data_IF_562228201012
#
_entry.id   IF_562228201012
#
_cell.length_a   1.000
_cell.length_b   1.000
_cell.length_c   1.000
_cell.angle_alpha   90.00
_cell.angle_beta   90.00
_cell.angle_gamma   90.00
#
_symmetry.space_group_name_H-M   'P 1'
#
loop_
_entity.id
_entity.type
_entity.pdbx_description
1 polymer ?
#
# COMPACT_ATOMS: atom_id res chain seq x y z
N UNK A 1 -0.41 5.03 1.73
CA UNK A 1 0.04 5.78 2.49
C UNK A 1 0.16 5.03 3.44
N UNK A 2 1.07 5.58 4.65
CA UNK A 2 1.50 5.24 5.89
C UNK A 2 0.83 6.13 7.33
N UNK A 3 0.40 5.57 7.76
CA UNK A 3 0.38 6.20 9.06
C UNK A 3 0.14 5.41 10.64
N UNK A 4 1.06 6.27 11.05
CA UNK A 4 2.29 5.67 12.18
C UNK A 4 1.67 6.52 13.53
N UNK A 5 1.66 5.47 14.94
CA UNK A 5 1.65 6.78 15.92
C UNK A 5 2.60 7.34 16.18
N UNK A 6 3.01 8.45 16.78
CA UNK A 6 3.77 9.10 17.34
C UNK A 6 4.14 9.27 18.95
N UNK A 7 5.36 9.44 19.86
CA UNK A 7 5.07 9.77 21.35
C UNK A 7 5.67 8.29 21.82
N UNK A 8 5.06 8.58 23.05
CA UNK A 8 5.19 7.69 24.66
C UNK A 8 5.07 6.61 23.86
N UNK A 9 5.20 5.26 24.28
CA UNK A 9 4.89 4.27 23.93
C UNK A 9 5.30 3.21 25.41
N UNK A 10 4.52 1.77 25.73
CA UNK A 10 5.26 1.43 27.07
C UNK A 10 6.06 0.63 27.16
N UNK A 11 6.40 0.43 28.30
CA UNK A 11 7.86 0.09 28.42
C UNK A 11 8.75 1.05 27.84
N UNK A 12 9.02 2.25 27.99
CA UNK A 12 9.44 3.18 27.86
C UNK A 12 10.01 3.27 26.43
N UNK A 13 9.54 2.94 25.31
CA UNK A 13 9.50 2.69 24.05
C UNK A 13 9.10 3.74 23.39
N UNK A 14 9.52 4.07 22.46
CA UNK A 14 9.06 5.41 21.25
C UNK A 14 8.13 5.19 20.22
N UNK A 15 7.45 6.01 19.72
CA UNK A 15 7.46 5.62 18.24
C UNK A 15 7.08 6.96 17.85
N UNK A 16 7.57 6.88 16.59
CA UNK A 16 8.94 7.82 16.06
C UNK A 16 7.65 8.39 15.03
N UNK A 17 6.43 8.29 14.71
CA UNK A 17 5.75 8.98 13.76
C UNK A 17 6.12 8.69 12.14
N UNK A 18 6.46 9.85 11.47
CA UNK A 18 7.39 9.28 10.21
C UNK A 18 5.71 9.06 9.39
N UNK A 19 4.92 9.56 9.50
CA UNK A 19 3.58 9.06 8.92
C UNK A 19 3.55 10.16 7.37
N UNK A 20 3.29 9.48 6.10
CA UNK A 20 3.73 10.18 4.88
C UNK A 20 2.38 10.00 4.29
N UNK A 21 2.50 10.53 2.84
CA UNK A 21 1.78 10.33 1.81
C UNK A 21 2.79 9.90 1.09
N UNK A 22 2.76 9.46 -0.08
CA UNK A 22 3.63 9.28 -1.07
C UNK A 22 2.55 9.04 -2.57
N UNK A 23 2.77 10.21 -3.86
CA UNK A 23 1.89 9.69 -4.89
C UNK A 23 3.19 8.17 -5.58
N UNK A 24 1.59 7.92 -6.32
CA UNK A 24 2.04 6.73 -7.46
C UNK A 24 3.41 6.80 -7.89
N UNK A 25 4.07 7.95 -8.49
CA UNK A 25 4.94 8.60 -8.98
C UNK A 25 6.69 8.15 -8.05
N UNK A 26 5.96 8.03 -6.99
CA UNK A 26 7.33 7.47 -6.00
C UNK A 26 7.32 8.62 -4.82
N UNK A 27 6.96 10.19 -5.44
CA UNK A 27 7.38 11.55 -4.55
C UNK A 27 6.77 11.27 -3.47
N UNK A 28 7.33 12.13 -2.39
CA UNK A 28 6.50 12.50 -1.12
C UNK A 28 5.75 13.39 -1.47
N UNK A 29 4.46 13.46 -1.29
CA UNK A 29 3.38 14.44 -1.01
C UNK A 29 3.36 14.76 0.32
N UNK A 30 3.40 14.15 1.52
CA UNK A 30 3.28 14.98 2.65
C UNK A 30 3.97 13.91 3.61
N UNK A 31 4.92 14.81 4.80
CA UNK A 31 5.25 13.92 5.90
C UNK A 31 5.33 14.57 6.93
N UNK A 32 5.06 13.79 7.73
CA UNK A 32 4.59 14.19 9.33
C UNK A 32 6.02 14.01 9.83
N UNK A 33 6.56 15.05 11.01
CA UNK A 33 7.75 14.96 11.79
C UNK A 33 7.52 13.58 12.74
N UNK A 34 8.52 13.31 13.80
CA UNK A 34 8.76 12.36 14.63
C UNK A 34 8.04 12.84 16.40
N UNK A 35 7.48 13.92 16.30
CA UNK A 35 7.40 14.37 17.73
C UNK A 35 6.39 15.05 18.03
N UNK A 36 5.47 15.17 16.82
CA UNK A 36 4.16 15.95 16.80
C UNK A 36 3.01 15.31 15.93
N UNK A 37 1.88 14.97 17.14
CA UNK A 37 0.42 14.25 16.75
C UNK A 37 -0.26 15.31 15.41
N UNK A 38 -0.23 14.94 13.88
CA UNK A 38 -0.73 15.66 13.08
C UNK A 38 -1.44 15.23 11.91
N UNK A 39 -2.01 15.38 11.51
CA UNK A 39 -3.47 15.40 10.13
C UNK A 39 -2.53 15.77 8.54
N UNK A 40 -2.35 14.39 8.08
CA UNK A 40 -1.50 14.71 6.52
C UNK A 40 -2.77 15.42 6.15
N UNK A 41 -2.70 16.07 4.94
CA UNK A 41 -3.88 15.88 3.60
C UNK A 41 -3.10 15.99 2.51
N UNK A 42 -3.89 15.53 1.02
CA UNK A 42 -2.97 15.62 -0.07
C UNK A 42 -3.75 15.06 -1.45
N UNK A 43 -3.66 15.84 -2.08
CA UNK A 43 -4.30 15.50 -3.28
C UNK A 43 -3.43 14.29 -4.59
N UNK A 44 -4.52 13.09 -4.43
CA UNK A 44 -3.72 12.36 -5.52
C UNK A 44 -3.94 11.89 -6.61
N UNK A 45 -3.00 12.00 -7.61
CA UNK A 45 -3.27 11.98 -9.26
C UNK A 45 -3.08 10.44 -9.45
N UNK A 46 -4.67 10.10 -9.91
CA UNK A 46 -4.66 8.84 -10.09
C UNK A 46 -4.05 8.09 -11.33
N UNK A 47 -3.86 9.39 -12.55
CA UNK A 47 -3.58 9.11 -13.58
C UNK A 47 -1.92 8.51 -14.10
N UNK A 48 -1.42 9.11 -12.62
CA UNK A 48 0.07 8.70 -12.31
C UNK A 48 -0.12 7.17 -12.18
N UNK A 49 -1.50 6.83 -11.53
CA UNK A 49 -1.20 5.60 -10.84
C UNK A 49 -0.77 4.04 -11.54
N UNK A 50 0.53 3.51 -11.75
CA UNK A 50 1.63 2.78 -12.22
C UNK A 50 1.36 1.63 -11.07
N UNK A 51 2.03 0.46 -11.51
CA UNK A 51 2.15 -0.53 -11.11
C UNK A 51 3.59 -0.66 -10.29
N UNK A 52 4.39 0.26 -10.57
CA UNK A 52 5.81 0.54 -10.14
C UNK A 52 6.39 -0.82 -8.99
N UNK A 53 5.39 -0.74 -7.96
CA UNK A 53 5.91 -1.75 -6.22
C UNK A 53 6.03 -3.01 -7.17
N UNK A 54 5.02 -3.40 -7.74
CA UNK A 54 4.59 -4.68 -8.11
C UNK A 54 5.97 -4.79 -9.08
N UNK A 55 6.10 -3.88 -10.47
CA UNK A 55 6.85 -4.56 -11.37
C UNK A 55 8.45 -4.36 -10.71
N UNK A 56 9.07 -3.38 -9.58
CA UNK A 56 10.29 -3.19 -8.51
C UNK A 56 10.15 -4.68 -8.10
N UNK A 57 9.46 -5.25 -6.98
CA UNK A 57 9.05 -6.40 -5.98
C UNK A 57 9.40 -7.56 -7.39
N UNK A 58 8.74 -7.44 -8.20
CA UNK A 58 8.98 -8.50 -9.56
C UNK A 58 10.64 -8.59 -9.97
N UNK A 59 11.60 -7.46 -9.61
CA UNK A 59 13.00 -7.73 -9.91
C UNK A 59 13.82 -7.55 -8.89
N UNK A 60 13.26 -7.01 -7.75
CA UNK A 60 14.50 -7.28 -6.85
C UNK A 60 14.00 -7.30 -5.14
N UNK A 61 14.43 -8.49 -4.29
CA UNK A 61 15.54 -9.40 -4.72
C UNK A 61 15.42 -10.26 -5.62
N UNK A 62 16.35 -10.42 -6.38
CA UNK A 62 16.25 -11.16 -8.14
C UNK A 62 15.59 -12.94 -7.44
N UNK A 63 16.33 -13.61 -6.01
CA UNK A 63 15.77 -15.03 -5.29
C UNK A 63 14.64 -15.31 -5.60
N UNK A 64 13.84 -14.17 -5.01
CA UNK A 64 12.38 -14.30 -4.48
C UNK A 64 11.79 -14.00 -5.53
N UNK A 65 11.89 -14.14 -7.05
CA UNK A 65 11.19 -13.47 -8.02
C UNK A 65 10.62 -14.97 -8.62
N UNK A 66 11.28 -16.05 -8.19
CA UNK A 66 9.94 -17.24 -9.02
C UNK A 66 9.19 -17.36 -7.79
N UNK A 67 9.12 -17.57 -6.47
CA UNK A 67 8.44 -17.40 -5.40
C UNK A 67 7.47 -16.59 -5.36
N UNK A 68 7.31 -15.16 -6.12
CA UNK A 68 6.50 -14.35 -6.08
C UNK A 68 5.48 -14.60 -7.30
N UNK A 69 5.86 -14.91 -8.45
CA UNK A 69 5.24 -15.22 -9.51
C UNK A 69 4.28 -16.33 -9.26
N UNK A 70 4.79 -17.30 -8.41
CA UNK A 70 4.00 -18.12 -8.05
C UNK A 70 2.82 -17.99 -7.18
N UNK A 71 3.10 -16.73 -6.44
CA UNK A 71 1.97 -16.27 -5.21
C UNK A 71 1.07 -15.84 -6.38
N UNK A 72 1.29 -14.86 -7.45
CA UNK A 72 0.34 -13.91 -8.21
C UNK A 72 -0.53 -14.43 -8.51
N UNK A 73 0.15 -16.24 -9.42
CA UNK A 73 -0.55 -17.18 -10.23
C UNK A 73 -1.74 -17.45 -9.24
N UNK A 74 -1.44 -18.05 -7.92
CA UNK A 74 -2.12 -18.40 -7.01
C UNK A 74 -3.06 -17.31 -6.93
N UNK A 75 -2.76 -16.11 -6.49
CA UNK A 75 -4.33 -15.43 -6.60
C UNK A 75 -4.59 -14.82 -7.46
N UNK A 76 -4.03 -15.10 -8.68
CA UNK A 76 -5.41 -15.24 -10.22
C UNK A 76 -6.16 -15.68 -10.07
N UNK A 77 -5.64 -16.90 -9.99
CA UNK A 77 -6.65 -18.51 -9.85
C UNK A 77 -7.95 -18.62 -8.84
N UNK A 78 -7.36 -17.56 -7.70
CA UNK A 78 -8.59 -17.66 -6.73
C UNK A 78 -9.12 -16.63 -6.78
N UNK A 79 -9.23 -15.49 -7.29
CA UNK A 79 -9.52 -14.53 -7.62
C UNK A 79 -11.05 -14.66 -8.92
N UNK A 80 -10.32 -15.17 -9.99
CA UNK A 80 -10.93 -16.21 -10.96
C UNK A 80 -12.23 -17.03 -10.39
N UNK A 81 -11.52 -17.72 -9.21
CA UNK A 81 -12.79 -18.89 -8.92
C UNK A 81 -13.94 -17.89 -7.92
N UNK A 82 -13.44 -16.93 -7.41
CA UNK A 82 -14.67 -15.95 -6.55
C UNK A 82 -15.49 -15.13 -7.68
N UNK A 83 -14.62 -14.07 -8.66
CA UNK A 83 -15.32 -14.17 -9.62
C UNK A 83 -16.52 -14.51 -10.02
N UNK A 84 -16.59 -15.76 -10.11
CA UNK A 84 -17.69 -17.00 -10.95
C UNK A 84 -18.59 -17.08 -9.70
N UNK A 85 -18.37 -16.61 -8.52
CA UNK A 85 -18.80 -17.11 -6.99
C UNK A 85 -19.87 -15.39 -6.64
N UNK A 86 -19.64 -14.22 -7.09
CA UNK A 86 -19.14 -12.88 -6.54
C UNK A 86 -20.59 -12.48 -7.46
N UNK A 87 -21.59 -12.40 -7.60
CA UNK A 87 -22.75 -12.06 -8.06
C UNK A 87 -23.28 -10.72 -7.19
N UNK A 88 -22.50 -9.74 -8.55
CA UNK A 88 -23.18 -8.21 -7.47
C UNK A 88 -24.26 -8.41 -7.43
N UNK A 89 -25.26 -7.48 -6.61
CA UNK A 89 -26.54 -7.17 -6.44
C UNK A 89 -26.51 -6.22 -7.49
N UNK A 90 -27.84 -6.72 -8.37
CA UNK A 90 -28.28 -5.84 -9.22
C UNK A 90 -28.11 -4.45 -9.19
N UNK A 91 -27.95 -3.15 -9.36
CA UNK A 91 -28.07 -1.87 -9.19
C UNK A 91 -29.63 -1.79 -10.16
N UNK A 92 -30.40 -2.04 -9.36
CA UNK A 92 -31.72 -1.14 -10.09
C UNK A 92 -31.22 0.44 -10.12
N UNK A 93 -31.30 1.18 -11.15
CA UNK A 93 -31.20 2.12 -10.72
C UNK A 93 -32.80 3.31 -11.21
#
# INVERSE_FOLDING_TARGET
MFANTVGPQPEGKWSAGDSKIVAPDERVLALADNETETVLVATLDLTKASRVYAERSLQRPQFLRSSWKAMVEAVRLQAEKNALSFSLPNKQL
#
